data_IF_813364294273
#
_entry.id   IF_813364294273
#
_cell.length_a   1.000
_cell.length_b   1.000
_cell.length_c   1.000
_cell.angle_alpha   90.00
_cell.angle_beta   90.00
_cell.angle_gamma   90.00
#
_symmetry.space_group_name_H-M   'P 1'
#
loop_
_entity.id
_entity.type
_entity.pdbx_description
1 polymer ?
#
# COMPACT_ATOMS: atom_id res chain seq x y z
N UNK A 1 -24.48 -5.07 1.62
CA UNK A 1 -24.34 -4.42 0.23
C UNK A 1 -26.52 -4.48 0.07
N UNK A 2 -26.83 -3.28 -0.01
CA UNK A 2 -27.94 -2.92 0.25
C UNK A 2 -28.86 -3.40 -0.65
N UNK A 3 -28.44 -4.02 -2.22
CA UNK A 3 -29.41 -4.76 -3.01
C UNK A 3 -29.38 -6.13 -2.52
N UNK A 4 -28.82 -7.16 -1.92
CA UNK A 4 -29.22 -8.46 -1.53
C UNK A 4 -29.40 -8.11 -0.16
N UNK A 5 -28.99 -7.72 1.02
CA UNK A 5 -29.56 -7.58 2.50
C UNK A 5 -30.97 -6.65 2.71
N UNK A 6 -31.13 -5.62 1.97
CA UNK A 6 -31.86 -4.63 1.77
C UNK A 6 -33.24 -4.24 2.63
N UNK A 7 -33.35 -3.57 3.67
CA UNK A 7 -34.71 -3.71 4.60
C UNK A 7 -36.28 -3.56 3.77
N UNK A 8 -36.15 -3.65 2.86
CA UNK A 8 -37.43 -3.72 2.27
C UNK A 8 -37.71 -4.05 0.97
N UNK A 9 -36.95 -4.19 0.16
CA UNK A 9 -37.06 -4.57 -1.01
C UNK A 9 -35.84 -5.99 -1.38
N UNK A 10 -34.77 -6.04 -0.86
CA UNK A 10 -33.61 -6.98 -0.70
C UNK A 10 -33.90 -8.48 -0.90
N UNK A 11 -33.70 -9.10 -2.06
CA UNK A 11 -33.53 -10.34 -2.36
C UNK A 11 -33.94 -11.47 -1.22
N UNK A 12 -32.70 -10.92 -0.46
CA UNK A 12 -32.93 -11.75 1.28
C UNK A 12 -34.15 -12.04 1.93
N UNK A 13 -34.72 -10.54 1.83
CA UNK A 13 -36.14 -10.32 2.19
C UNK A 13 -36.78 -10.92 2.06
N UNK A 14 -36.83 -10.92 0.57
CA UNK A 14 -38.05 -11.89 0.09
C UNK A 14 -37.87 -13.01 -0.13
N UNK A 15 -36.76 -13.39 0.03
CA UNK A 15 -36.86 -14.99 0.54
C UNK A 15 -36.61 -15.43 1.87
N UNK A 16 -36.24 -14.63 2.61
CA UNK A 16 -37.16 -15.07 4.12
C UNK A 16 -38.66 -14.93 4.26
N UNK A 17 -39.32 -14.01 3.57
CA UNK A 17 -40.57 -13.68 3.90
C UNK A 17 -41.34 -15.04 3.20
N UNK A 18 -40.48 -15.84 2.25
CA UNK A 18 -41.20 -17.17 1.42
C UNK A 18 -41.22 -18.07 1.88
N UNK A 19 -39.77 -18.15 3.19
CA UNK A 19 -39.38 -19.64 3.88
C UNK A 19 -38.63 -18.60 4.92
N UNK A 20 -38.85 -19.26 6.32
CA UNK A 20 -38.95 -18.77 7.47
C UNK A 20 -37.68 -19.23 7.90
N UNK A 21 -37.41 -20.71 7.68
CA UNK A 21 -36.26 -21.49 8.33
C UNK A 21 -34.80 -21.28 7.35
N UNK A 22 -34.98 -20.47 6.51
CA UNK A 22 -33.36 -20.32 5.54
C UNK A 22 -32.77 -19.64 6.45
N UNK A 23 -31.67 -20.14 6.45
CA UNK A 23 -30.00 -20.32 7.62
C UNK A 23 -29.86 -18.82 6.64
N UNK A 24 -29.78 -17.76 7.89
CA UNK A 24 -28.66 -16.71 7.69
C UNK A 24 -27.51 -17.29 7.29
N UNK A 25 -26.94 -16.71 5.91
CA UNK A 25 -25.97 -16.54 4.79
C UNK A 25 -25.72 -15.01 4.79
N UNK A 26 -24.95 -14.59 5.82
CA UNK A 26 -24.76 -13.23 5.87
C UNK A 26 -23.68 -13.21 4.72
N UNK A 27 -24.38 -11.57 3.93
CA UNK A 27 -23.57 -11.49 2.68
C UNK A 27 -22.20 -11.58 3.08
N UNK A 28 -21.82 -11.71 0.97
CA UNK A 28 -20.55 -11.82 1.22
C UNK A 28 -19.60 -11.85 1.59
N UNK A 29 -18.97 -12.18 2.62
CA UNK A 29 -18.02 -11.79 3.90
C UNK A 29 -16.70 -11.24 3.04
N UNK A 30 -16.58 -11.44 2.40
CA UNK A 30 -15.08 -11.03 1.27
C UNK A 30 -15.46 -9.46 0.90
N UNK A 31 -16.83 -9.14 0.76
CA UNK A 31 -16.87 -7.91 0.94
C UNK A 31 -17.31 -7.29 2.27
N UNK A 32 -17.50 -8.05 3.13
CA UNK A 32 -17.99 -7.13 4.36
C UNK A 32 -16.05 -7.00 4.79
N UNK A 33 -15.38 -7.96 4.65
CA UNK A 33 -13.42 -7.69 5.20
C UNK A 33 -13.63 -6.51 4.59
N UNK A 34 -13.35 -6.42 3.24
CA UNK A 34 -12.88 -5.20 2.43
C UNK A 34 -13.40 -3.95 3.01
N UNK A 35 -15.09 -3.58 3.26
CA UNK A 35 -15.60 -3.07 3.78
C UNK A 35 -14.59 -2.30 5.84
N UNK A 36 -14.47 -3.42 6.34
CA UNK A 36 -13.62 -3.31 7.28
C UNK A 36 -12.37 -3.06 7.51
N UNK A 37 -11.43 -3.28 6.38
CA UNK A 37 -10.41 -2.92 5.90
C UNK A 37 -10.38 -1.40 5.75
N UNK A 38 -10.83 -1.24 5.01
CA UNK A 38 -11.41 0.60 4.15
C UNK A 38 -11.83 1.06 5.33
N UNK A 39 -12.82 0.99 6.12
CA UNK A 39 -12.88 1.54 7.30
C UNK A 39 -11.94 2.04 8.65
N UNK A 40 -11.41 0.88 8.68
CA UNK A 40 -10.20 0.66 9.72
C UNK A 40 -8.84 1.77 9.21
N UNK A 41 -8.56 2.14 7.88
CA UNK A 41 -7.87 2.92 7.23
C UNK A 41 -8.26 3.83 7.18
N UNK A 42 -9.11 4.31 7.04
CA UNK A 42 -10.19 5.59 6.31
C UNK A 42 -9.13 6.67 8.08
N UNK A 43 -9.05 5.76 9.15
CA UNK A 43 -8.18 6.70 10.12
C UNK A 43 -7.27 7.34 9.88
N UNK A 44 -6.64 6.73 9.11
CA UNK A 44 -5.01 7.52 8.77
C UNK A 44 -5.17 8.96 7.51
N UNK A 45 -6.52 8.64 7.34
CA UNK A 45 -6.70 10.40 6.20
C UNK A 45 -5.97 9.90 5.19
N UNK A 46 -6.27 8.48 4.57
CA UNK A 46 -5.94 8.18 3.25
C UNK A 46 -4.53 8.21 2.79
N UNK A 47 -4.04 8.60 3.88
CA UNK A 47 -2.12 8.92 3.80
C UNK A 47 -1.35 8.28 2.58
N UNK A 48 -1.37 7.20 3.06
CA UNK A 48 -0.60 6.34 2.21
C UNK A 48 -0.98 6.49 0.27
N UNK A 49 -2.19 5.99 0.66
CA UNK A 49 -3.36 6.25 -0.93
C UNK A 49 -2.91 7.91 -1.27
N UNK A 50 -2.71 9.10 -0.47
CA UNK A 50 -1.93 10.23 -1.23
C UNK A 50 -0.67 10.05 -1.95
N UNK A 51 -0.02 9.63 -1.05
CA UNK A 51 1.57 9.46 -1.40
C UNK A 51 1.52 8.79 -2.68
N UNK A 52 1.02 7.47 -2.64
CA UNK A 52 0.60 6.26 -3.83
C UNK A 52 0.11 7.08 -4.93
N UNK A 53 -0.83 8.11 -4.81
CA UNK A 53 -1.14 8.40 -6.19
C UNK A 53 -0.10 9.68 -6.53
N UNK A 54 0.01 10.57 -5.70
CA UNK A 54 1.04 11.67 -6.09
C UNK A 54 2.42 10.89 -6.81
N UNK A 55 3.03 10.43 -5.83
CA UNK A 55 3.82 9.69 -6.80
C UNK A 55 3.93 8.95 -8.55
N UNK A 56 2.82 7.86 -8.00
CA UNK A 56 1.96 7.66 -9.50
C UNK A 56 2.04 8.81 -10.90
N UNK A 57 1.40 9.69 -10.43
CA UNK A 57 1.12 11.00 -11.18
C UNK A 57 2.11 11.04 -11.45
N UNK A 58 3.38 11.73 -10.79
CA UNK A 58 4.33 12.37 -11.22
C UNK A 58 5.25 12.08 -11.63
N UNK A 59 5.42 10.29 -11.61
CA UNK A 59 6.15 9.22 -12.57
C UNK A 59 5.68 8.96 -13.65
N UNK A 60 4.11 8.50 -13.98
CA UNK A 60 3.97 7.66 -15.07
C UNK A 60 2.97 8.66 -15.90
N UNK A 61 3.10 10.13 -15.41
CA UNK A 61 2.10 11.00 -16.69
C UNK A 61 3.38 11.56 -17.37
N UNK A 62 4.93 11.55 -16.71
CA UNK A 62 5.97 12.05 -17.53
C UNK A 62 6.88 10.51 -18.45
N UNK A 63 7.41 10.68 -19.32
CA UNK A 63 7.68 9.75 -20.05
C UNK A 63 8.83 10.19 -19.70
N UNK A 64 9.49 11.64 -19.38
CA UNK A 64 11.02 11.29 -19.38
C UNK A 64 11.35 11.21 -18.17
N UNK A 65 10.68 11.11 -16.38
CA UNK A 65 10.22 10.76 -15.83
C UNK A 65 10.34 9.31 -15.00
N UNK A 66 9.15 8.67 -15.93
CA UNK A 66 9.11 7.22 -16.14
C UNK A 66 11.22 6.72 -16.77
N UNK A 67 11.59 7.15 -17.69
CA UNK A 67 12.51 6.95 -18.04
C UNK A 67 13.63 7.01 -17.21
N UNK A 68 13.81 7.88 -16.75
CA UNK A 68 14.96 8.18 -15.87
C UNK A 68 14.48 7.30 -14.58
N UNK A 69 13.35 7.60 -13.95
CA UNK A 69 13.23 6.58 -13.04
C UNK A 69 13.41 4.71 -12.95
N UNK A 70 13.29 4.39 -14.57
CA UNK A 70 13.92 2.90 -14.61
C UNK A 70 15.25 3.09 -14.65
N UNK A 71 16.18 4.00 -15.49
CA UNK A 71 17.50 3.83 -14.99
C UNK A 71 17.83 3.97 -13.72
N UNK A 72 17.25 4.75 -12.60
CA UNK A 72 17.33 4.69 -11.08
C UNK A 72 16.94 3.09 -10.71
N UNK A 73 15.93 2.65 -11.17
CA UNK A 73 15.97 1.04 -10.59
C UNK A 73 17.10 -0.01 -11.26
N UNK A 74 17.32 0.09 -12.33
CA UNK A 74 18.56 -0.50 -12.98
C UNK A 74 19.77 -0.53 -12.10
N UNK A 75 20.21 0.58 -11.64
CA UNK A 75 21.24 0.80 -10.58
C UNK A 75 21.38 0.21 -9.27
N UNK A 76 19.99 0.04 -8.65
CA UNK A 76 19.49 -0.81 -7.42
C UNK A 76 19.16 -2.04 -7.89
N UNK A 77 19.61 -2.67 -9.32
CA UNK A 77 19.91 -4.27 -9.34
C UNK A 77 18.28 -4.83 -9.33
N UNK A 78 17.45 -4.18 -9.08
CA UNK A 78 16.11 -4.93 -9.88
C UNK A 78 15.79 -5.79 -10.28
N UNK A 79 15.13 -6.77 -10.43
CA UNK A 79 15.17 -8.23 -11.37
C UNK A 79 14.19 -7.20 -12.32
N UNK A 80 13.59 -7.14 -12.28
CA UNK A 80 12.66 -6.76 -13.41
C UNK A 80 12.00 -4.83 -12.64
N UNK A 81 12.12 -4.19 -13.91
CA UNK A 81 11.61 -2.84 -13.50
C UNK A 81 10.06 -2.81 -12.60
N UNK A 82 10.16 -2.00 -11.66
CA UNK A 82 8.90 -2.03 -10.85
C UNK A 82 8.11 -0.65 -11.44
N UNK A 83 7.03 -1.11 -12.23
CA UNK A 83 5.74 0.37 -11.99
C UNK A 83 5.23 0.40 -10.85
N UNK A 84 4.81 1.48 -11.28
CA UNK A 84 4.52 2.02 -9.63
C UNK A 84 2.81 1.93 -9.87
N UNK A 85 2.39 1.51 -8.70
CA UNK A 85 0.74 1.01 -8.87
C UNK A 85 -0.34 2.00 -8.25
N UNK A 86 -1.19 2.48 -9.11
CA UNK A 86 -2.40 3.64 -8.66
C UNK A 86 -3.11 2.95 -7.86
N UNK A 87 -3.28 3.66 -6.06
CA UNK A 87 -4.54 3.23 -5.32
C UNK A 87 -5.68 3.15 -6.15
N UNK A 88 -6.48 2.10 -5.75
CA UNK A 88 -7.69 2.58 -6.61
C UNK A 88 -9.37 2.28 -5.32
N UNK A 89 -9.74 3.37 -5.10
CA UNK A 89 -11.10 3.27 -3.94
C UNK A 89 -12.06 2.26 -3.83
N UNK A 90 -12.38 1.46 -5.06
CA UNK A 90 -13.72 0.45 -5.10
C UNK A 90 -12.20 -0.91 -4.89
N UNK A 91 -11.29 -1.01 -4.82
CA UNK A 91 -10.60 -2.23 -4.39
C UNK A 91 -9.87 -1.96 -3.61
N UNK A 92 -9.89 -1.51 -2.03
CA UNK A 92 -9.22 -1.18 -1.44
C UNK A 92 -8.23 -2.01 -0.81
N UNK A 93 -8.17 -3.75 -0.71
CA UNK A 93 -7.50 -4.19 -0.32
C UNK A 93 -6.04 -4.62 -0.94
N UNK A 94 -6.49 -4.05 -2.39
CA UNK A 94 -5.31 -3.55 -3.66
C UNK A 94 -4.00 -2.56 -2.75
N UNK A 95 -4.41 -2.15 -1.86
CA UNK A 95 -3.28 -0.74 -1.29
C UNK A 95 -2.13 -1.98 -0.64
N UNK A 96 -2.17 -3.43 -0.17
CA UNK A 96 -1.31 -4.06 0.23
C UNK A 96 -0.25 -3.84 -0.84
N UNK A 97 -0.35 -4.17 -2.36
CA UNK A 97 0.43 -4.83 -3.34
C UNK A 97 0.85 -3.08 -3.68
N UNK A 98 0.15 -2.13 -3.55
CA UNK A 98 0.75 -0.71 -3.48
C UNK A 98 1.67 -0.55 -2.05
N UNK A 99 1.26 -0.77 -0.90
CA UNK A 99 2.60 -0.85 -0.14
C UNK A 99 3.50 -1.67 -0.26
N UNK A 100 3.59 -2.82 -0.38
CA UNK A 100 5.00 -3.79 -0.93
C UNK A 100 5.23 -2.88 -2.00
N UNK A 101 4.80 -2.42 -2.91
CA UNK A 101 5.62 -1.79 -3.73
C UNK A 101 6.49 -0.47 -3.86
N UNK A 102 5.62 0.34 -2.64
CA UNK A 102 6.51 1.59 -2.38
C UNK A 102 7.89 1.27 -1.74
N UNK A 103 7.45 0.13 -0.67
CA UNK A 103 8.26 -0.37 0.09
C UNK A 103 9.66 -0.94 -0.42
N UNK A 104 9.78 -1.74 -1.34
CA UNK A 104 10.67 -1.96 -2.21
C UNK A 104 11.31 -1.15 -3.02
N UNK A 105 10.64 -0.06 -3.85
CA UNK A 105 11.12 1.33 -4.13
C UNK A 105 11.66 2.41 -3.49
N UNK A 106 11.66 2.63 -2.09
CA UNK A 106 11.37 3.16 -1.36
C UNK A 106 12.96 4.39 -1.48
N UNK A 107 14.01 3.04 -1.58
CA UNK A 107 15.34 3.86 -1.71
C UNK A 107 15.81 4.32 -3.19
N UNK A 108 15.06 3.76 -4.18
CA UNK A 108 15.12 4.41 -5.82
C UNK A 108 14.69 5.97 -5.56
N UNK A 109 13.08 5.84 -5.39
CA UNK A 109 12.19 7.38 -4.72
C UNK A 109 13.34 8.08 -4.11
N UNK A 110 13.60 7.69 -2.78
CA UNK A 110 14.61 8.49 -2.23
C UNK A 110 15.60 9.01 -3.40
N UNK A 111 16.74 8.59 -4.05
CA UNK A 111 17.25 8.87 -4.82
C UNK A 111 16.38 9.86 -6.10
N UNK A 112 15.41 9.54 -6.99
CA UNK A 112 15.13 10.08 -7.43
C UNK A 112 14.88 11.44 -7.24
N UNK A 113 14.07 11.70 -5.64
CA UNK A 113 13.51 12.84 -5.40
C UNK A 113 14.41 13.95 -4.62
N UNK A 114 15.30 13.08 -4.43
CA UNK A 114 16.46 14.10 -3.60
C UNK A 114 16.99 15.34 -4.62
N UNK A 115 16.78 14.94 -6.34
CA UNK A 115 17.19 16.15 -6.88
C UNK A 115 16.41 17.45 -6.69
N UNK A 116 15.20 17.07 -6.22
CA UNK A 116 14.14 18.24 -5.77
C UNK A 116 14.14 18.94 -4.78
N UNK A 117 15.10 18.51 -3.75
CA UNK A 117 15.41 18.62 -2.58
C UNK A 117 16.46 20.14 -3.08
N UNK A 118 16.03 21.79 -2.12
CA UNK A 118 16.83 22.68 -1.68
C UNK A 118 18.13 22.69 -1.49
N UNK A 119 19.03 23.49 -1.83
CA UNK A 119 20.64 22.97 -1.14
C UNK A 119 20.92 23.25 0.55
N UNK A 120 19.72 23.71 1.21
CA UNK A 120 19.53 23.59 2.39
C UNK A 120 19.24 22.18 3.01
N UNK A 121 18.61 21.58 2.21
CA UNK A 121 17.78 20.46 2.95
C UNK A 121 18.56 19.12 1.99
N UNK A 122 19.53 19.25 1.41
CA UNK A 122 20.46 18.51 0.73
C UNK A 122 21.56 17.78 2.16
N UNK A 123 20.91 17.28 2.76
CA UNK A 123 21.61 16.29 3.80
C UNK A 123 22.50 14.77 3.04
N UNK A 124 23.41 14.86 2.26
CA UNK A 124 23.89 13.89 1.92
C UNK A 124 24.23 12.37 2.71
N UNK A 125 23.69 12.86 4.13
CA UNK A 125 24.11 11.38 5.06
C UNK A 125 22.76 10.71 4.44
N UNK A 126 21.69 11.26 4.16
CA UNK A 126 20.29 10.15 3.77
C UNK A 126 20.69 9.19 2.47
N UNK A 127 21.66 9.72 1.53
CA UNK A 127 21.64 8.89 0.54
C UNK A 127 22.80 7.92 1.15
N UNK A 128 24.00 8.61 1.82
CA UNK A 128 25.21 7.37 2.29
C UNK A 128 24.83 6.47 2.75
N UNK A 129 23.68 6.21 3.77
CA UNK A 129 22.89 4.90 4.44
C UNK A 129 22.87 4.26 3.01
N UNK A 130 22.32 4.67 2.02
CA UNK A 130 21.33 4.31 1.21
C UNK A 130 22.27 3.08 0.33
N UNK A 131 23.21 3.89 -0.05
CA UNK A 131 24.10 4.10 -0.82
C UNK A 131 25.14 2.18 -0.44
N UNK A 132 25.74 2.75 0.98
CA UNK A 132 26.63 1.48 1.34
C UNK A 132 25.70 0.18 1.87
N UNK A 133 24.87 0.48 1.56
CA UNK A 133 23.82 -1.01 2.01
C UNK A 133 23.76 -1.77 0.69
N UNK A 134 23.97 -0.85 -0.77
CA UNK A 134 23.80 -0.92 -1.93
C UNK A 134 25.45 -2.08 -2.49
N UNK A 135 26.12 -1.21 -1.95
CA UNK A 135 27.39 -1.69 -2.42
C UNK A 135 27.88 -0.71 -3.88
N UNK A 136 27.25 0.16 -4.03
CA UNK A 136 27.16 1.60 -4.63
C UNK A 136 28.65 2.40 -5.16
N UNK A 137 29.87 2.67 -5.60
CA UNK A 137 30.51 3.80 -5.48
C UNK A 137 29.94 5.09 -5.09
N UNK A 138 30.64 5.86 -4.44
CA UNK A 138 30.23 7.20 -4.49
C UNK A 138 30.22 8.50 -5.57
N UNK A 139 30.55 7.68 -6.84
CA UNK A 139 30.81 8.28 -8.82
C UNK A 139 29.96 7.77 -9.11
N UNK A 140 29.71 6.90 -8.83
CA UNK A 140 28.23 6.45 -9.58
C UNK A 140 26.83 6.99 -9.18
N UNK A 141 26.62 7.66 -8.05
CA UNK A 141 25.92 8.17 -7.13
C UNK A 141 25.41 9.55 -7.77
N UNK A 142 26.54 10.14 -7.23
CA UNK A 142 27.02 11.70 -8.25
C UNK A 142 26.61 11.72 -9.43
N UNK A 143 27.50 11.00 -10.07
CA UNK A 143 26.42 10.83 -11.63
C UNK A 143 25.38 10.45 -11.51
N UNK A 144 24.58 9.75 -11.40
CA UNK A 144 23.09 9.51 -11.78
C UNK A 144 22.62 10.96 -11.35
N UNK A 145 22.50 11.38 -10.10
CA UNK A 145 21.80 12.66 -9.67
C UNK A 145 22.17 13.79 -10.05
N UNK A 146 23.33 13.60 -10.72
CA UNK A 146 23.90 14.90 -11.75
C UNK A 146 23.09 14.77 -12.92
N UNK A 147 22.89 13.56 -13.12
CA UNK A 147 22.36 13.04 -14.43
C UNK A 147 20.55 13.93 -14.31
N UNK A 148 20.03 13.30 -13.45
CA UNK A 148 18.74 13.58 -13.12
C UNK A 148 18.47 14.99 -12.88
N UNK A 149 19.42 15.98 -12.24
CA UNK A 149 19.21 17.17 -11.81
C UNK A 149 19.38 18.17 -12.78
N UNK A 150 20.64 17.45 -14.03
CA UNK A 150 20.51 18.38 -15.47
C UNK A 150 19.43 17.81 -16.54
N UNK A 151 18.34 16.84 -16.69
CA UNK A 151 17.61 16.69 -16.85
C UNK A 151 15.98 17.22 -16.41
N UNK A 152 16.06 17.50 -15.33
CA UNK A 152 15.00 18.20 -14.14
C UNK A 152 15.04 20.04 -14.69
N UNK A 153 16.55 20.30 -15.08
CA UNK A 153 16.58 21.61 -14.97
C UNK A 153 15.74 22.10 -16.39
N UNK A 154 15.70 21.44 -17.27
CA UNK A 154 15.52 22.04 -19.11
C UNK A 154 13.53 21.55 -18.62
N UNK A 155 12.83 21.49 -17.30
CA UNK A 155 11.19 20.96 -17.64
C UNK A 155 10.91 22.25 -16.81
N UNK A 156 10.19 23.23 -17.68
CA UNK A 156 9.37 24.18 -16.84
C UNK A 156 7.99 23.08 -16.20
N UNK A 157 8.26 23.08 -15.17
CA UNK A 157 6.96 22.62 -13.68
C UNK A 157 5.76 23.43 -14.60
N UNK A 158 4.47 22.79 -13.95
CA UNK A 158 3.45 23.47 -13.71
C UNK A 158 3.62 23.85 -12.13
N UNK A 159 2.76 24.97 -11.46
CA UNK A 159 2.59 25.13 -9.85
C UNK A 159 2.02 23.45 -9.30
N UNK A 160 1.00 22.77 -10.33
CA UNK A 160 0.56 21.28 -9.66
C UNK A 160 1.72 20.58 -9.50
N UNK A 161 2.19 20.60 -10.34
CA UNK A 161 3.29 19.56 -10.47
C UNK A 161 4.36 19.77 -9.20
N UNK A 162 4.54 20.90 -8.82
CA UNK A 162 5.76 21.65 -8.23
C UNK A 162 4.90 21.52 -6.15
N UNK A 163 3.57 21.79 -6.43
CA UNK A 163 3.36 21.17 -5.13
C UNK A 163 2.99 20.03 -4.92
N UNK A 164 2.87 18.67 -5.91
CA UNK A 164 3.07 17.61 -5.48
C UNK A 164 4.61 17.05 -5.38
N UNK A 165 5.50 17.15 -5.77
CA UNK A 165 6.78 16.75 -5.83
C UNK A 165 7.09 17.55 -4.15
N UNK A 166 6.76 18.89 -3.98
CA UNK A 166 6.81 19.44 -2.32
C UNK A 166 6.46 18.30 -1.09
N UNK A 167 4.96 17.72 -1.55
CA UNK A 167 4.50 17.22 -1.01
C UNK A 167 5.33 15.56 -0.67
N UNK A 168 5.61 15.29 -2.17
CA UNK A 168 6.14 14.02 -2.40
C UNK A 168 7.81 13.51 -0.99
N UNK A 169 8.47 14.98 -1.36
CA UNK A 169 9.45 15.12 -0.76
C UNK A 169 9.17 15.13 0.68
N UNK A 170 8.46 15.41 1.28
CA UNK A 170 8.59 16.34 2.36
C UNK A 170 8.15 14.82 3.48
N UNK A 171 7.44 14.06 2.57
CA UNK A 171 6.99 12.56 2.81
C UNK A 171 8.02 11.80 3.06
N UNK A 172 9.01 12.04 2.02
CA UNK A 172 10.08 10.58 1.87
C UNK A 172 11.44 11.39 2.82
N UNK A 173 11.51 12.22 3.00
CA UNK A 173 12.82 13.01 3.74
C UNK A 173 12.47 13.47 5.64
N UNK A 174 11.72 14.80 4.82
CA UNK A 174 11.05 15.38 6.38
C UNK A 174 10.08 14.52 7.22
N UNK A 175 9.31 13.81 6.54
CA UNK A 175 8.37 12.89 7.59
C UNK A 175 8.55 11.52 7.30
N UNK A 176 9.90 11.02 6.77
CA UNK A 176 10.59 9.84 6.41
C UNK A 176 10.06 8.71 7.41
N UNK A 177 9.93 9.15 9.01
CA UNK A 177 9.96 7.88 10.03
C UNK A 177 8.34 7.62 10.31
N UNK A 178 7.73 8.77 9.64
CA UNK A 178 6.27 8.10 9.82
C UNK A 178 6.03 7.86 8.50
N UNK A 179 6.15 8.03 7.48
CA UNK A 179 6.08 7.32 5.94
C UNK A 179 6.49 5.75 6.33
N UNK A 180 7.61 5.32 6.93
CA UNK A 180 8.06 4.15 7.08
C UNK A 180 7.41 3.58 7.84
N UNK A 181 7.18 4.13 9.02
CA UNK A 181 6.27 3.44 9.71
C UNK A 181 5.13 3.10 9.56
N UNK A 182 4.18 4.07 8.90
CA UNK A 182 2.89 3.53 8.47
C UNK A 182 2.80 2.34 7.19
N UNK A 183 3.85 2.65 6.23
CA UNK A 183 4.16 1.65 5.42
C UNK A 183 4.13 0.25 5.94
N UNK A 184 4.99 0.23 7.03
CA UNK A 184 5.12 -1.33 7.34
C UNK A 184 4.11 -1.74 7.98
N UNK A 185 3.11 -0.99 8.79
CA UNK A 185 1.97 -1.02 9.58
C UNK A 185 1.03 -1.50 8.62
N UNK A 186 1.02 -1.12 7.58
CA UNK A 186 -0.17 -1.30 6.05
C UNK A 186 -0.05 -2.49 5.83
N UNK A 187 1.48 -2.91 5.45
CA UNK A 187 2.16 -4.55 4.74
C UNK A 187 1.65 -5.24 5.91
N UNK A 188 1.49 -5.04 7.48
CA UNK A 188 1.61 -6.23 7.91
C UNK A 188 0.05 -6.24 8.38
N UNK A 189 -1.03 -5.14 8.38
CA UNK A 189 -2.26 -5.37 8.92
C UNK A 189 -2.92 -6.18 7.52
N UNK A 190 -2.41 -5.78 6.47
CA UNK A 190 -3.50 -5.75 5.15
C UNK A 190 -3.04 -7.34 4.58
N UNK A 191 -1.90 -7.64 4.84
CA UNK A 191 -1.42 -9.04 4.54
C UNK A 191 -2.63 -10.07 5.19
N UNK A 192 -3.29 -9.76 6.20
CA UNK A 192 -4.21 -10.97 6.83
C UNK A 192 -5.69 -10.56 5.91
N UNK A 193 -5.73 -9.71 6.05
CA UNK A 193 -7.54 -9.24 5.36
C UNK A 193 -6.92 -9.76 3.67
N UNK A 194 -5.95 -9.66 3.12
CA UNK A 194 -5.53 -10.13 2.43
C UNK A 194 -5.82 -11.59 1.84
N UNK A 195 -5.31 -12.54 2.94
CA UNK A 195 -5.03 -13.59 2.91
C UNK A 195 -6.23 -14.35 2.70
N UNK A 196 -7.54 -13.67 4.06
CA UNK A 196 -8.86 -14.28 4.09
C UNK A 196 -9.44 -13.89 2.71
N UNK A 197 -9.19 -12.87 1.80
CA UNK A 197 -10.34 -12.61 0.48
C UNK A 197 -9.62 -13.98 -0.54
N UNK A 198 -8.34 -14.05 -0.52
CA UNK A 198 -7.83 -14.88 -1.21
C UNK A 198 -8.46 -16.20 -0.80
N UNK A 199 -8.24 -16.62 0.28
CA UNK A 199 -9.04 -18.06 0.48
C UNK A 199 -10.38 -18.10 -0.41
N UNK A 200 -11.35 -17.22 0.11
CA UNK A 200 -12.94 -16.90 -0.12
C UNK A 200 -12.91 -16.41 -1.54
N UNK A 201 -11.97 -15.97 -2.76
CA UNK A 201 -11.75 -15.65 -4.04
C UNK A 201 -11.75 -16.86 -4.52
N UNK A 202 -11.69 -18.19 -4.45
CA UNK A 202 -11.50 -19.58 -4.88
C UNK A 202 -12.73 -19.81 -6.12
N UNK A 203 -12.38 -21.08 -6.93
CA UNK A 203 -14.13 -21.52 -8.01
C UNK A 203 -14.66 -22.69 -6.65
N UNK A 204 -13.09 -23.01 -5.44
CA UNK A 204 -14.39 -24.31 -4.68
C UNK A 204 -14.90 -23.07 -3.80
N UNK A 205 -16.02 -23.50 -3.49
CA UNK A 205 -16.74 -22.78 -2.24
C UNK A 205 -16.47 -23.71 -1.14
N UNK A 206 -15.78 -22.57 -0.13
CA UNK A 206 -15.19 -23.44 1.58
C UNK A 206 -15.97 -22.37 2.26
N UNK A 207 -17.70 -22.98 2.52
CA UNK A 207 -18.05 -22.14 3.19
C UNK A 207 -17.97 -22.98 4.60
N UNK A 208 -17.60 -23.99 5.08
CA UNK A 208 -17.37 -25.21 5.85
C UNK A 208 -16.15 -24.39 7.07
N UNK A 209 -15.62 -23.63 6.16
CA UNK A 209 -14.01 -22.88 6.85
C UNK A 209 -14.45 -21.32 7.11
N UNK A 210 -15.25 -21.10 7.16
CA UNK A 210 -16.07 -20.07 6.96
C UNK A 210 -15.53 -18.99 8.31
N UNK A 211 -16.52 -19.73 9.27
CA UNK A 211 -16.09 -19.17 10.52
C UNK A 211 -14.67 -19.53 11.22
N UNK A 212 -14.15 -20.46 11.18
CA UNK A 212 -13.10 -20.63 11.49
C UNK A 212 -11.68 -19.69 10.88
N UNK A 213 -11.82 -19.53 9.94
CA UNK A 213 -11.04 -17.96 8.97
C UNK A 213 -11.66 -16.95 9.88
N UNK A 214 -12.53 -16.40 10.05
CA UNK A 214 -13.01 -15.07 10.09
C UNK A 214 -12.82 -15.54 11.62
N UNK A 215 -12.59 -16.31 12.42
CA UNK A 215 -12.15 -16.04 13.96
C UNK A 215 -10.64 -16.01 13.96
N UNK A 216 -10.35 -16.64 13.07
CA UNK A 216 -8.53 -16.45 13.16
C UNK A 216 -7.88 -14.81 12.37
N UNK A 217 -9.15 -14.42 11.66
CA UNK A 217 -8.38 -13.41 11.21
C UNK A 217 -9.02 -12.40 11.95
N UNK A 218 -9.97 -12.09 12.98
CA UNK A 218 -10.10 -11.60 14.03
C UNK A 218 -8.89 -11.63 15.18
N UNK A 219 -8.82 -12.67 15.36
CA UNK A 219 -7.49 -12.51 16.47
C UNK A 219 -6.00 -12.28 16.10
N UNK A 220 -5.67 -12.64 14.52
CA UNK A 220 -4.44 -12.21 14.12
C UNK A 220 -4.60 -10.64 14.00
N UNK A 221 -5.67 -10.11 13.65
CA UNK A 221 -5.54 -8.45 13.89
C UNK A 221 -5.78 -8.15 15.06
N UNK A 222 -6.51 -8.68 16.31
CA UNK A 222 -6.42 -8.29 17.34
C UNK A 222 -4.90 -7.95 18.10
N UNK A 223 -3.79 -9.45 17.50
CA UNK A 223 -2.56 -9.33 18.01
C UNK A 223 -1.52 -8.31 17.72
N UNK A 224 -2.44 -7.26 16.74
CA UNK A 224 -1.37 -6.30 16.48
C UNK A 224 -1.28 -5.34 18.02
N UNK A 225 -2.52 -5.41 18.64
CA UNK A 225 -2.90 -4.09 19.46
C UNK A 225 -2.43 -4.79 21.09
N UNK A 226 -2.80 -6.35 20.93
CA UNK A 226 -3.15 -6.88 21.99
C UNK A 226 -1.94 -7.69 23.01
N UNK A 227 -1.63 -7.83 23.92
CA UNK A 227 -0.54 -8.56 24.39
C UNK A 227 -0.91 -10.17 23.99
N UNK A 228 -0.35 -11.09 23.72
CA UNK A 228 -0.70 -12.31 23.75
C UNK A 228 -1.32 -13.00 24.77
N UNK A 229 -0.87 -13.06 25.97
CA UNK A 229 -1.61 -13.33 27.21
C UNK A 229 -2.94 -12.87 27.66
N UNK A 230 -3.34 -12.05 26.37
CA UNK A 230 -4.55 -11.39 26.86
C UNK A 230 -5.44 -11.99 25.32
N UNK A 231 -4.86 -12.98 24.63
CA UNK A 231 -5.64 -13.34 23.48
C UNK A 231 -6.40 -14.70 23.57
N UNK A 232 -7.11 -15.05 23.36
CA UNK A 232 -7.65 -16.42 23.54
C UNK A 232 -7.24 -17.65 22.71
N UNK A 233 -6.33 -18.51 23.75
CA UNK A 233 -5.97 -19.20 22.80
C UNK A 233 -6.64 -20.08 21.25
N UNK A 234 -6.03 -19.79 20.28
CA UNK A 234 -6.04 -20.89 19.57
C UNK A 234 -6.46 -22.16 19.59
N UNK A 235 -7.39 -22.76 19.05
CA UNK A 235 -7.13 -24.36 18.90
C UNK A 235 -6.76 -24.85 17.72
N UNK A 236 -5.19 -24.79 17.66
CA UNK A 236 -4.35 -25.29 17.03
C UNK A 236 -3.42 -24.50 16.10
N UNK A 237 -2.28 -24.26 16.58
CA UNK A 237 -1.14 -23.42 16.06
C UNK A 237 -0.59 -25.54 15.85
N UNK A 238 -1.07 -25.52 14.34
CA UNK A 238 -0.06 -26.20 14.00
C UNK A 238 1.08 -25.90 13.50
N UNK A 239 2.16 -26.68 14.14
CA UNK A 239 3.59 -25.82 13.34
C UNK A 239 3.85 -26.75 11.44
#
# INVERSE_FOLDING_TARGET
CNTMCGCKAGVETLIRAANSNLLDIHGDTVHIINNVAKKFFSHFENYLEGVASDIYYDIQDSPKAKSLFSEIQDLFKYQNTLQIIRPIDSRFIQISYVCERLYKLTDALKVFYFSFLTDKEKNGEALKEIFSRLNLSIDEIIKEISSVQKMLSLQKLSAVNKERKKRIVNVLFDNSVKYMFLLLFYRGILLQFQNYVKAFQQEKPLIHVVHEEMYNLCLNFLSFFGKPEFLPENVKRSV
#
